data_IF_366397850600
#
_entry.id   IF_366397850600
#
_cell.length_a   1.000
_cell.length_b   1.000
_cell.length_c   1.000
_cell.angle_alpha   90.00
_cell.angle_beta   90.00
_cell.angle_gamma   90.00
#
_symmetry.space_group_name_H-M   'P 1'
#
loop_
_entity.id
_entity.type
_entity.pdbx_description
1 polymer ?
#
# COMPACT_ATOMS: atom_id res chain seq x y z
N UNK A 1 23.23 6.12 -8.50
CA UNK A 1 22.17 7.25 -8.98
C UNK A 1 21.82 6.29 -10.79
N UNK A 2 21.01 6.62 -10.89
CA UNK A 2 19.97 5.79 -12.51
C UNK A 2 20.30 7.19 -13.20
N UNK A 3 20.98 8.38 -13.07
CA UNK A 3 21.03 9.64 -13.65
C UNK A 3 22.24 10.05 -13.19
N UNK A 4 23.53 9.62 -13.68
CA UNK A 4 24.75 10.51 -12.82
C UNK A 4 25.70 11.56 -13.16
N UNK A 5 24.92 12.61 -14.10
CA UNK A 5 25.04 14.02 -14.54
C UNK A 5 23.34 14.59 -14.33
N UNK A 6 22.78 14.23 -13.54
CA UNK A 6 21.57 14.77 -13.19
C UNK A 6 21.25 15.26 -11.63
N UNK A 7 20.99 16.38 -11.55
CA UNK A 7 20.60 16.70 -9.89
C UNK A 7 18.94 16.49 -9.76
N UNK A 8 18.51 15.63 -8.44
CA UNK A 8 17.52 15.33 -7.83
C UNK A 8 17.46 15.88 -6.28
N UNK A 9 16.25 16.48 -6.58
CA UNK A 9 16.02 17.26 -5.54
C UNK A 9 14.59 16.65 -4.49
N UNK A 10 14.77 16.75 -3.54
CA UNK A 10 13.91 16.74 -2.71
C UNK A 10 12.41 17.62 -2.13
N UNK A 11 11.50 17.57 -2.36
CA UNK A 11 10.68 18.28 -1.72
C UNK A 11 9.63 17.82 -0.53
N UNK A 12 9.62 18.07 0.71
CA UNK A 12 8.89 17.30 1.77
C UNK A 12 9.65 16.83 3.02
N UNK A 13 9.46 16.75 3.87
CA UNK A 13 10.15 16.21 5.42
C UNK A 13 11.47 17.23 5.59
N UNK A 14 11.22 18.64 4.96
CA UNK A 14 11.76 19.89 5.61
C UNK A 14 12.79 20.08 4.37
N UNK A 15 12.96 19.82 3.35
CA UNK A 15 13.26 19.74 1.88
C UNK A 15 12.65 20.34 1.23
N UNK A 16 12.89 21.67 -0.10
CA UNK A 16 12.35 22.46 -0.58
C UNK A 16 13.08 22.86 -1.82
N UNK A 17 13.66 21.27 -2.48
CA UNK A 17 14.48 21.79 -4.02
C UNK A 17 13.87 22.11 -4.77
N UNK A 18 14.68 22.48 -5.55
CA UNK A 18 13.73 22.89 -6.74
C UNK A 18 14.60 22.55 -8.74
N UNK A 19 14.71 21.35 -8.52
CA UNK A 19 15.89 20.95 -9.59
C UNK A 19 15.19 20.33 -10.56
N UNK A 20 15.97 19.66 -12.17
CA UNK A 20 15.32 19.72 -13.11
C UNK A 20 14.30 18.15 -12.71
N UNK A 21 14.96 17.31 -11.94
CA UNK A 21 14.31 15.74 -11.28
C UNK A 21 14.24 16.21 -10.02
N UNK A 22 12.37 16.41 -9.55
CA UNK A 22 12.22 16.60 -8.13
C UNK A 22 11.28 15.37 -7.59
N UNK A 23 11.73 15.22 -6.47
CA UNK A 23 10.82 13.95 -6.36
C UNK A 23 10.14 14.70 -4.46
N UNK A 24 8.82 14.20 -4.92
CA UNK A 24 7.63 15.48 -3.56
C UNK A 24 7.02 14.25 -3.21
N UNK A 25 6.43 14.23 -2.08
CA UNK A 25 5.25 14.01 -0.60
C UNK A 25 3.97 14.23 -1.68
N UNK A 26 3.31 13.75 -1.75
CA UNK A 26 1.53 14.21 -2.43
C UNK A 26 1.45 15.37 -1.04
N UNK A 27 1.50 15.62 -0.14
CA UNK A 27 1.19 16.62 0.94
C UNK A 27 1.76 17.78 0.15
N UNK A 28 3.37 17.66 0.12
CA UNK A 28 4.03 19.05 -0.22
C UNK A 28 4.06 19.52 -1.62
N UNK A 29 3.53 18.19 -2.66
CA UNK A 29 3.21 18.35 -4.17
C UNK A 29 2.00 19.21 -4.07
N UNK A 30 0.49 18.95 -3.19
CA UNK A 30 -0.36 19.41 -3.18
C UNK A 30 -0.56 20.77 -2.72
N UNK A 31 0.64 21.29 -1.14
CA UNK A 31 0.91 22.60 -1.21
C UNK A 31 1.51 23.49 -1.99
N UNK A 32 2.55 22.82 -2.95
CA UNK A 32 3.15 23.97 -3.86
C UNK A 32 2.81 23.66 -5.43
N UNK A 33 1.23 22.83 -5.58
CA UNK A 33 0.93 23.06 -6.82
C UNK A 33 0.78 23.74 -7.75
N UNK A 34 0.12 25.19 -7.49
CA UNK A 34 0.24 26.31 -7.95
C UNK A 34 2.29 26.73 -8.84
N UNK A 35 2.67 26.61 -7.85
CA UNK A 35 4.24 27.12 -8.19
C UNK A 35 5.02 25.90 -8.86
N UNK A 36 4.42 25.09 -9.14
CA UNK A 36 4.89 23.44 -9.83
C UNK A 36 4.26 23.11 -11.12
N UNK A 37 3.12 23.80 -11.53
CA UNK A 37 2.07 23.47 -12.21
C UNK A 37 2.63 23.83 -13.93
N UNK A 38 3.90 24.50 -13.92
CA UNK A 38 4.15 24.96 -15.47
C UNK A 38 5.84 24.68 -15.21
N UNK A 39 6.71 23.86 -14.22
CA UNK A 39 7.96 23.14 -14.11
C UNK A 39 8.44 22.25 -15.00
N UNK A 40 7.79 21.17 -15.14
CA UNK A 40 7.66 19.73 -15.53
C UNK A 40 7.08 19.41 -16.59
N UNK A 41 7.57 18.28 -17.71
CA UNK A 41 7.53 18.33 -18.71
C UNK A 41 6.14 16.80 -18.11
N UNK A 42 6.90 16.01 -17.33
CA UNK A 42 6.41 14.64 -17.13
C UNK A 42 6.66 14.49 -15.55
N UNK A 43 4.85 14.15 -15.58
CA UNK A 43 4.71 14.00 -13.72
C UNK A 43 4.30 12.30 -13.84
N UNK A 44 4.88 11.84 -12.72
CA UNK A 44 4.77 10.35 -12.65
C UNK A 44 4.16 10.58 -10.85
N UNK A 45 3.24 10.09 -10.88
CA UNK A 45 1.96 9.52 -9.52
C UNK A 45 2.34 7.99 -9.28
N UNK A 46 3.42 7.88 -7.88
CA UNK A 46 3.52 6.49 -7.55
C UNK A 46 2.25 6.59 -6.36
N UNK A 47 1.74 5.24 -6.45
CA UNK A 47 1.01 5.18 -5.60
C UNK A 47 -0.52 6.21 -6.06
N UNK A 48 -1.10 6.02 -7.05
CA UNK A 48 -1.55 6.98 -7.70
C UNK A 48 -2.95 6.90 -7.48
N UNK A 49 -3.52 5.97 -7.12
CA UNK A 49 -4.55 5.57 -6.19
C UNK A 49 -4.85 6.77 -5.08
N UNK A 50 -3.86 7.45 -4.69
CA UNK A 50 -3.90 8.47 -3.61
C UNK A 50 -4.37 10.03 -3.61
N UNK A 51 -4.07 9.96 -5.67
CA UNK A 51 -4.65 10.80 -6.44
C UNK A 51 -6.17 11.28 -6.34
N UNK A 52 -6.85 11.04 -6.54
CA UNK A 52 -8.36 11.42 -6.60
C UNK A 52 -8.84 11.90 -5.47
N UNK A 53 -8.59 12.24 -4.55
CA UNK A 53 -8.89 12.96 -3.19
C UNK A 53 -8.90 14.63 -3.18
N UNK A 54 -9.85 15.34 -2.67
CA UNK A 54 -9.88 16.64 -2.93
C UNK A 54 -9.04 17.58 -2.63
N UNK A 55 -8.09 16.90 -1.49
CA UNK A 55 -6.64 18.17 -1.65
C UNK A 55 -5.67 17.37 -2.20
N UNK A 56 -5.68 16.02 -2.98
CA UNK A 56 -4.58 16.06 -3.81
C UNK A 56 -4.80 15.91 -5.44
N UNK A 57 -5.81 16.31 -5.82
CA UNK A 57 -6.24 16.09 -7.23
C UNK A 57 -5.68 17.82 -7.89
N UNK A 58 -5.38 18.80 -7.06
CA UNK A 58 -4.91 19.99 -7.70
C UNK A 58 -3.22 19.69 -8.22
N UNK A 59 -2.75 18.79 -7.25
CA UNK A 59 -1.85 18.16 -8.48
C UNK A 59 -1.64 18.31 -9.43
N UNK A 60 -2.16 17.48 -9.81
CA UNK A 60 -2.61 16.94 -11.47
C UNK A 60 -3.66 18.61 -12.49
N UNK A 61 -4.73 18.47 -11.68
CA UNK A 61 -5.49 20.22 -11.97
C UNK A 61 -4.73 21.09 -12.52
N UNK A 62 -3.89 21.30 -11.23
CA UNK A 62 -2.61 22.87 -11.61
C UNK A 62 -1.80 22.39 -12.83
N UNK A 63 -1.50 21.71 -13.53
CA UNK A 63 -0.11 21.27 -14.22
C UNK A 63 -0.63 20.96 -15.67
N UNK A 64 -0.05 22.05 -16.18
CA UNK A 64 0.30 21.77 -17.51
C UNK A 64 1.01 20.98 -18.00
N UNK A 65 1.50 19.90 -17.71
CA UNK A 65 2.77 18.86 -17.77
C UNK A 65 1.67 18.13 -18.94
N UNK A 66 2.29 17.62 -20.52
CA UNK A 66 1.86 17.66 -21.17
C UNK A 66 2.22 15.42 -21.13
N UNK A 67 2.95 15.20 -20.03
CA UNK A 67 3.34 13.66 -19.98
C UNK A 67 3.04 13.44 -18.59
N UNK A 68 1.66 12.08 -18.48
CA UNK A 68 1.23 11.69 -16.89
C UNK A 68 1.41 10.35 -17.08
N UNK A 69 1.91 9.52 -15.68
CA UNK A 69 1.92 8.37 -15.54
C UNK A 69 1.77 7.91 -14.11
N UNK A 70 0.68 7.25 -14.06
CA UNK A 70 0.24 6.82 -12.77
C UNK A 70 0.62 5.68 -12.78
N UNK A 71 1.33 5.26 -11.31
CA UNK A 71 1.54 3.87 -10.96
C UNK A 71 0.74 3.73 -10.48
N UNK A 72 0.13 2.10 -9.93
CA UNK A 72 -0.24 1.32 -8.48
C UNK A 72 -0.89 -0.07 -8.70
N UNK A 73 -0.50 -0.63 -7.64
CA UNK A 73 -0.74 -1.98 -7.57
C UNK A 73 -2.44 -2.56 -7.60
N UNK A 74 -2.91 -1.36 -7.33
CA UNK A 74 -4.61 -1.08 -7.29
C UNK A 74 -5.34 -0.19 -7.47
N UNK A 75 -5.38 0.30 -8.73
CA UNK A 75 -5.91 1.51 -8.86
C UNK A 75 -7.73 1.74 -8.23
N UNK A 76 -8.12 0.82 -7.81
CA UNK A 76 -9.80 0.52 -7.24
C UNK A 76 -10.18 1.02 -6.20
N UNK A 77 -11.15 1.85 -5.57
CA UNK A 77 -11.28 2.46 -4.34
C UNK A 77 -12.84 2.25 -3.80
N UNK A 78 -12.59 2.01 -2.40
CA UNK A 78 -14.13 1.55 -1.78
C UNK A 78 -14.78 2.78 -2.33
N UNK A 79 -14.73 4.77 -2.11
CA UNK A 79 -15.27 5.31 -2.57
C UNK A 79 -15.82 5.78 -4.17
N UNK A 80 -15.47 4.76 -4.88
CA UNK A 80 -15.49 5.23 -6.61
C UNK A 80 -14.86 6.56 -6.82
N UNK A 81 -14.07 6.99 -6.32
CA UNK A 81 -13.12 7.94 -6.98
C UNK A 81 -12.19 7.68 -7.71
N UNK A 82 -11.59 6.11 -8.05
CA UNK A 82 -10.82 5.66 -9.01
C UNK A 82 -11.26 6.41 -10.03
N UNK A 83 -11.88 6.55 -10.55
CA UNK A 83 -12.51 6.82 -11.78
C UNK A 83 -12.13 8.36 -12.34
N UNK A 84 -11.79 9.18 -11.61
CA UNK A 84 -11.05 10.44 -11.98
C UNK A 84 -9.62 10.37 -12.57
N UNK A 85 -9.35 9.61 -12.08
CA UNK A 85 -7.38 8.98 -12.69
C UNK A 85 -7.41 8.98 -14.41
N UNK A 86 -8.85 8.31 -14.61
CA UNK A 86 -9.14 8.78 -16.36
C UNK A 86 -8.81 10.02 -16.95
N UNK A 87 -9.39 11.20 -16.00
CA UNK A 87 -9.18 12.29 -16.27
C UNK A 87 -7.59 13.25 -15.77
N UNK A 88 -7.42 12.91 -14.58
CA UNK A 88 -6.39 13.56 -13.79
C UNK A 88 -4.75 13.12 -14.39
N UNK A 89 -4.92 11.47 -15.05
CA UNK A 89 -3.59 11.18 -15.53
C UNK A 89 -3.70 10.36 -16.80
N UNK A 90 -4.98 9.58 -17.19
CA UNK A 90 -5.33 8.76 -18.32
C UNK A 90 -5.18 7.65 -18.03
N UNK A 91 -6.08 7.02 -18.78
CA UNK A 91 -6.92 5.63 -18.89
C UNK A 91 -5.35 4.82 -18.76
N UNK A 92 -5.81 2.99 -17.77
CA UNK A 92 -5.13 2.39 -17.93
C UNK A 92 -4.50 1.66 -19.43
N UNK A 93 -3.20 1.71 -19.36
CA UNK A 93 -2.79 1.11 -20.17
C UNK A 93 -1.89 -0.15 -20.48
N UNK A 94 -1.83 -0.62 -19.10
CA UNK A 94 -0.95 -1.53 -18.74
C UNK A 94 -1.52 -2.15 -17.30
N UNK A 95 -1.77 -3.55 -17.02
CA UNK A 95 -2.13 -4.38 -15.89
C UNK A 95 -1.31 -5.29 -15.88
N UNK A 96 -0.62 -5.79 -14.65
CA UNK A 96 -0.45 -7.37 -14.78
C UNK A 96 -0.37 -7.64 -13.08
N UNK A 97 -1.37 -9.00 -12.99
CA UNK A 97 -1.22 -9.69 -11.31
C UNK A 97 -0.21 -10.10 -11.22
N UNK A 98 0.06 -10.24 -10.02
CA UNK A 98 1.05 -10.87 -9.02
C UNK A 98 1.43 -12.39 -9.47
N UNK A 99 0.03 -13.02 -10.26
CA UNK A 99 0.68 -14.19 -10.57
C UNK A 99 1.30 -14.42 -12.08
N UNK A 100 0.86 -13.73 -12.97
CA UNK A 100 1.18 -13.14 -14.14
C UNK A 100 2.88 -12.43 -14.05
N UNK A 101 3.25 -11.86 -12.76
CA UNK A 101 4.28 -11.41 -12.52
C UNK A 101 5.20 -12.89 -12.33
N UNK A 102 4.71 -14.07 -11.53
CA UNK A 102 5.01 -15.00 -10.83
C UNK A 102 6.52 -15.66 -11.75
N UNK A 103 7.71 -16.32 -11.21
CA UNK A 103 8.57 -16.61 -11.92
C UNK A 103 9.39 -15.41 -12.95
N UNK A 104 8.76 -14.40 -13.62
CA UNK A 104 9.54 -13.32 -13.91
C UNK A 104 10.13 -12.57 -13.30
N UNK A 105 9.35 -11.32 -12.80
CA UNK A 105 9.88 -10.20 -12.49
C UNK A 105 9.42 -10.37 -11.08
N UNK A 106 8.57 -10.80 -10.52
CA UNK A 106 8.39 -11.73 -8.83
C UNK A 106 8.99 -13.06 -8.66
N UNK A 107 9.64 -13.68 -7.75
CA UNK A 107 9.78 -14.49 -7.49
C UNK A 107 8.53 -15.88 -7.21
N UNK A 108 8.92 -16.55 -7.53
CA UNK A 108 7.66 -17.78 -7.52
C UNK A 108 6.96 -17.98 -5.96
N UNK A 109 6.24 -18.00 -5.78
CA UNK A 109 5.63 -17.86 -4.90
C UNK A 109 4.64 -19.12 -4.37
N UNK A 110 4.33 -19.12 -2.86
CA UNK A 110 3.51 -20.20 -2.13
C UNK A 110 2.59 -19.68 -1.56
N UNK A 111 1.13 -19.62 -1.54
CA UNK A 111 0.41 -19.53 -0.70
C UNK A 111 -0.02 -20.07 0.66
N UNK A 112 -0.11 -20.75 1.86
CA UNK A 112 -0.63 -21.56 3.21
C UNK A 112 -1.15 -20.52 3.43
N UNK A 113 -2.51 -20.93 3.33
CA UNK A 113 -3.80 -20.67 4.56
C UNK A 113 -3.15 -21.86 5.96
N UNK A 114 -3.59 -21.23 7.23
CA UNK A 114 -3.48 -21.79 8.39
C UNK A 114 -4.68 -21.21 9.21
N UNK A 115 -5.55 -22.38 9.71
CA UNK A 115 -6.87 -21.81 10.01
C UNK A 115 -6.76 -22.45 11.79
N UNK A 116 -6.99 -21.85 12.70
CA UNK A 116 -6.62 -21.57 14.14
C UNK A 116 -7.66 -21.40 14.83
N UNK A 117 -8.23 -22.10 15.80
CA UNK A 117 -9.47 -22.37 16.58
C UNK A 117 -9.70 -21.82 17.67
N UNK A 118 -10.39 -20.58 18.10
CA UNK A 118 -10.30 -19.78 19.42
C UNK A 118 -10.37 -21.18 20.92
N UNK A 119 -10.02 -21.06 21.82
CA UNK A 119 -10.19 -21.80 23.29
C UNK A 119 -11.68 -21.73 23.41
N UNK A 120 -12.37 -22.62 24.52
CA UNK A 120 -13.64 -22.57 24.90
C UNK A 120 -13.77 -20.93 25.24
N UNK A 121 -13.06 -20.60 26.24
CA UNK A 121 -13.26 -19.30 26.92
C UNK A 121 -13.31 -18.40 25.72
N UNK A 122 -12.46 -17.77 24.81
CA UNK A 122 -12.29 -16.90 24.04
C UNK A 122 -13.50 -16.77 22.87
N UNK A 123 -13.83 -18.36 22.84
CA UNK A 123 -14.98 -18.67 21.57
C UNK A 123 -16.40 -17.75 22.56
N UNK A 124 -16.47 -18.02 23.61
CA UNK A 124 -17.61 -17.42 24.43
C UNK A 124 -17.52 -16.56 24.57
N UNK A 125 -16.34 -15.53 24.80
CA UNK A 125 -16.32 -14.30 25.15
C UNK A 125 -16.47 -13.22 23.85
N UNK A 126 -15.89 -14.18 22.49
CA UNK A 126 -16.60 -13.69 21.52
C UNK A 126 -17.68 -13.29 20.70
N UNK A 127 -18.23 -14.85 20.99
CA UNK A 127 -19.94 -14.83 20.69
C UNK A 127 -20.68 -13.59 21.61
N UNK A 128 -20.90 -13.51 22.66
CA UNK A 128 -20.90 -12.65 23.85
C UNK A 128 -21.22 -11.11 23.19
N UNK A 129 -19.40 -11.14 23.20
CA UNK A 129 -19.49 -9.15 22.29
C UNK A 129 -19.87 -9.15 21.14
N UNK A 130 -20.14 -10.33 20.62
CA UNK A 130 -20.65 -10.28 19.25
C UNK A 130 -22.13 -9.80 19.64
N UNK A 131 -22.94 -10.70 19.93
CA UNK A 131 -24.37 -10.58 20.54
C UNK A 131 -24.57 -9.12 21.21
N UNK A 132 -23.78 -8.76 21.72
CA UNK A 132 -23.81 -7.20 22.47
C UNK A 132 -23.93 -6.40 21.00
N UNK A 133 -23.18 -6.37 20.25
CA UNK A 133 -22.90 -5.23 19.54
C UNK A 133 -23.80 -5.39 18.04
N UNK A 134 -24.37 -6.77 17.96
CA UNK A 134 -25.48 -7.31 16.95
C UNK A 134 -27.00 -6.61 17.48
N UNK A 135 -27.26 -6.63 18.97
CA UNK A 135 -28.42 -6.14 19.44
C UNK A 135 -28.40 -4.47 19.43
N UNK A 136 -27.62 -3.78 19.37
CA UNK A 136 -27.88 -2.56 19.53
C UNK A 136 -27.49 -1.93 17.72
N UNK A 137 -26.80 -2.60 17.06
CA UNK A 137 -26.98 -2.49 15.32
C UNK A 137 -28.42 -2.87 15.09
N UNK A 138 -29.23 -3.76 15.91
CA UNK A 138 -30.70 -3.72 15.49
C UNK A 138 -31.89 -2.32 15.52
N UNK A 139 -31.48 -2.67 17.22
CA UNK A 139 -31.86 -1.68 17.68
C UNK A 139 -32.09 0.01 17.45
N UNK A 140 -30.89 0.20 16.47
CA UNK A 140 -30.60 1.70 15.44
C UNK A 140 -30.43 1.43 14.33
N UNK A 141 -30.49 0.42 13.72
CA UNK A 141 -31.14 0.06 12.30
C UNK A 141 -30.10 0.37 11.92
N UNK A 142 -28.50 0.42 12.07
CA UNK A 142 -27.72 0.47 11.18
C UNK A 142 -26.78 -1.07 10.74
N UNK A 143 -26.45 -1.03 9.39
CA UNK A 143 -25.09 -2.10 9.06
C UNK A 143 -24.48 -1.36 8.61
N UNK A 144 -23.41 -2.41 8.82
CA UNK A 144 -21.74 -2.25 9.08
C UNK A 144 -21.42 -2.40 7.36
N UNK A 145 -22.42 -2.81 6.49
CA UNK A 145 -21.57 -3.29 5.37
C UNK A 145 -21.51 -2.25 4.41
N UNK A 146 -21.46 -1.09 4.73
CA UNK A 146 -21.00 0.22 3.72
C UNK A 146 -20.25 1.28 5.13
N UNK A 147 -19.18 2.40 4.53
CA UNK A 147 -18.34 3.40 4.99
C UNK A 147 -18.81 3.94 5.94
N UNK A 148 -20.75 4.68 5.23
CA UNK A 148 -21.95 5.48 6.32
C UNK A 148 -21.93 4.47 7.09
N UNK A 149 -22.82 2.90 7.25
CA UNK A 149 -22.78 2.11 8.19
C UNK A 149 -21.81 1.99 9.20
N UNK A 150 -20.59 2.36 8.91
CA UNK A 150 -19.63 2.58 10.40
C UNK A 150 -19.70 4.09 10.60
N UNK A 151 -19.72 5.20 10.25
CA UNK A 151 -19.77 6.35 10.48
C UNK A 151 -21.30 6.60 11.45
N UNK A 152 -22.03 5.89 11.05
CA UNK A 152 -23.81 6.06 11.60
C UNK A 152 -22.86 5.31 13.20
N UNK A 153 -22.67 3.94 13.20
CA UNK A 153 -22.30 3.28 14.29
C UNK A 153 -21.14 4.03 15.38
N UNK A 154 -20.26 4.47 14.92
CA UNK A 154 -19.44 5.77 15.49
C UNK A 154 -19.91 6.42 16.30
N UNK A 155 -20.81 7.34 15.32
CA UNK A 155 -21.94 8.30 16.23
C UNK A 155 -22.57 7.60 16.78
N UNK A 156 -23.38 7.23 16.72
CA UNK A 156 -24.80 6.36 17.61
C UNK A 156 -23.59 5.78 18.48
N UNK A 157 -22.85 5.24 18.69
CA UNK A 157 -21.67 4.82 19.99
C UNK A 157 -21.34 5.93 20.81
N UNK A 158 -21.21 7.08 20.28
CA UNK A 158 -20.26 8.35 21.38
C UNK A 158 -21.90 9.09 22.08
N UNK A 159 -23.04 8.49 21.66
CA UNK A 159 -24.42 9.55 21.87
C UNK A 159 -25.11 8.61 23.15
N UNK A 160 -24.74 7.36 23.45
CA UNK A 160 -25.65 6.81 24.67
C UNK A 160 -24.69 5.56 25.75
N UNK A 161 -24.87 5.29 26.67
CA UNK A 161 -24.01 4.28 27.59
C UNK A 161 -24.08 2.51 26.56
N UNK A 162 -25.78 2.47 25.73
CA UNK A 162 -25.41 0.84 25.13
C UNK A 162 -24.41 1.43 24.01
N UNK A 163 -24.64 2.24 23.05
CA UNK A 163 -24.20 2.15 21.65
C UNK A 163 -22.75 2.32 22.61
N UNK A 164 -21.93 2.73 23.48
CA UNK A 164 -20.77 2.62 24.32
C UNK A 164 -20.10 1.34 24.98
N UNK A 165 -21.47 0.44 25.30
CA UNK A 165 -20.64 -0.61 25.24
C UNK A 165 -21.05 -1.90 24.20
N UNK A 166 -21.49 -1.17 23.18
CA UNK A 166 -21.02 -1.89 21.76
C UNK A 166 -20.43 -2.16 21.07
N UNK A 167 -19.45 -0.47 21.27
CA UNK A 167 -18.28 -0.02 20.41
C UNK A 167 -17.16 -1.00 21.40
N UNK A 168 -17.60 -1.02 22.30
CA UNK A 168 -16.10 -2.07 23.43
C UNK A 168 -16.00 -3.32 23.03
N UNK A 169 -17.68 -4.02 22.79
CA UNK A 169 -17.64 -5.38 22.15
C UNK A 169 -17.22 -5.48 20.93
N UNK A 170 -17.53 -4.53 20.07
CA UNK A 170 -16.68 -4.54 18.51
C UNK A 170 -15.59 -4.59 18.63
N UNK A 171 -14.48 -3.76 19.26
CA UNK A 171 -13.16 -4.15 19.59
C UNK A 171 -12.56 -5.12 20.48
N UNK A 172 -13.38 -5.72 21.67
CA UNK A 172 -13.09 -6.94 22.03
C UNK A 172 -12.77 -8.35 21.37
N UNK A 173 -14.10 -8.49 20.17
CA UNK A 173 -14.50 -9.15 19.69
C UNK A 173 -13.37 -9.10 18.49
N UNK A 174 -12.88 -8.36 17.72
CA UNK A 174 -11.67 -7.92 16.97
C UNK A 174 -10.42 -8.34 17.83
N UNK A 175 -10.22 -7.91 18.83
CA UNK A 175 -8.84 -8.46 19.81
C UNK A 175 -8.86 -10.17 19.71
N UNK A 176 -9.89 -10.23 20.02
CA UNK A 176 -10.27 -11.65 20.39
C UNK A 176 -9.70 -12.60 18.94
N UNK A 177 -10.22 -12.36 18.03
CA UNK A 177 -10.11 -12.65 16.62
C UNK A 177 -8.90 -12.57 15.90
N UNK A 178 -8.13 -11.79 16.11
CA UNK A 178 -6.97 -11.27 15.74
C UNK A 178 -6.12 -11.66 16.63
N UNK A 179 -5.72 -11.30 18.25
CA UNK A 179 -4.92 -11.75 18.92
C UNK A 179 -4.70 -13.07 19.70
N UNK A 180 -5.30 -14.32 19.31
CA UNK A 180 -5.61 -15.57 19.80
C UNK A 180 -3.97 -16.10 20.35
N UNK A 181 -4.22 -16.47 21.34
CA UNK A 181 -3.52 -17.33 21.66
C UNK A 181 -2.50 -18.88 20.57
N UNK A 182 -3.94 -19.12 20.46
CA UNK A 182 -3.63 -20.19 18.70
C UNK A 182 -2.71 -19.69 17.95
N UNK A 183 -2.88 -18.13 17.67
CA UNK A 183 -2.00 -17.81 16.91
C UNK A 183 -0.38 -17.33 16.94
N UNK A 184 -0.15 -16.80 18.46
CA UNK A 184 1.12 -17.12 18.92
C UNK A 184 1.66 -18.77 18.71
N UNK A 185 1.36 -19.34 19.10
CA UNK A 185 1.23 -21.27 18.67
C UNK A 185 2.16 -21.23 17.61
N UNK A 186 0.95 -21.20 16.62
CA UNK A 186 1.34 -21.20 15.12
C UNK A 186 2.42 -20.51 14.77
N UNK A 187 2.84 -19.21 15.46
CA UNK A 187 3.92 -17.95 14.95
C UNK A 187 4.74 -18.81 15.61
N UNK A 188 4.90 -19.31 16.58
CA UNK A 188 5.75 -19.94 17.23
C UNK A 188 6.57 -21.53 16.25
N UNK A 189 5.61 -21.91 16.01
CA UNK A 189 6.14 -23.53 15.35
C UNK A 189 6.31 -23.00 13.48
N UNK A 190 6.09 -21.83 12.98
CA UNK A 190 6.50 -21.14 11.49
C UNK A 190 8.09 -20.48 11.81
N UNK A 191 8.38 -19.87 13.08
CA UNK A 191 9.60 -19.66 13.29
C UNK A 191 10.56 -20.60 13.56
N UNK A 192 9.98 -21.76 14.17
CA UNK A 192 11.08 -23.05 14.14
C UNK A 192 11.49 -23.29 13.26
N UNK A 193 10.68 -23.49 12.37
CA UNK A 193 10.58 -24.25 11.08
C UNK A 193 11.31 -23.31 10.32
N UNK A 194 11.34 -22.09 10.21
CA UNK A 194 12.01 -21.03 9.51
C UNK A 194 13.25 -20.71 9.82
N UNK A 195 14.07 -20.77 10.95
CA UNK A 195 15.22 -20.27 11.68
C UNK A 195 16.09 -19.83 10.76
N UNK A 196 16.47 -20.72 9.56
CA UNK A 196 17.70 -20.30 8.80
C UNK A 196 17.30 -19.25 8.02
N UNK A 197 15.67 -18.72 7.41
CA UNK A 197 15.57 -17.92 6.83
C UNK A 197 15.16 -16.75 7.26
N UNK A 198 14.91 -15.43 6.57
CA UNK A 198 14.79 -14.11 6.89
C UNK A 198 12.46 -13.84 7.02
N UNK A 199 12.20 -14.03 8.23
CA UNK A 199 10.53 -13.99 8.55
C UNK A 199 10.21 -12.42 8.17
N UNK A 200 9.51 -12.26 7.87
CA UNK A 200 8.67 -11.10 7.77
C UNK A 200 7.37 -11.19 8.35
N UNK A 201 6.95 -10.39 9.27
CA UNK A 201 6.13 -10.56 9.92
C UNK A 201 4.82 -9.38 10.23
N UNK A 202 3.43 -9.76 9.68
CA UNK A 202 2.86 -8.58 9.65
C UNK A 202 1.30 -8.66 10.61
N UNK A 203 1.05 -8.08 11.46
CA UNK A 203 -0.06 -7.41 12.25
C UNK A 203 -0.77 -6.30 11.88
N UNK A 204 -1.99 -6.49 12.05
CA UNK A 204 -2.90 -5.43 11.62
C UNK A 204 -3.11 -4.07 13.01
N UNK A 205 -2.60 -4.28 13.77
CA UNK A 205 -2.59 -3.64 15.11
C UNK A 205 -1.02 -3.60 16.03
N UNK A 206 -0.81 -2.23 16.58
CA UNK A 206 0.33 -2.47 17.32
C UNK A 206 0.40 -2.91 18.71
N UNK A 207 -1.10 -3.46 19.30
CA UNK A 207 -0.57 -4.38 20.41
C UNK A 207 -0.19 -5.36 20.28
N UNK A 208 -0.41 -6.37 19.38
CA UNK A 208 -0.31 -7.31 18.93
C UNK A 208 1.41 -7.77 18.24
N UNK A 209 2.10 -6.32 17.87
CA UNK A 209 3.25 -6.26 17.46
C UNK A 209 3.93 -6.37 18.86
N UNK A 210 3.70 -5.20 19.64
CA UNK A 210 4.62 -5.06 20.95
C UNK A 210 4.23 -6.50 21.64
N UNK A 211 3.55 -7.19 22.04
CA UNK A 211 3.22 -8.61 22.37
C UNK A 211 4.25 -9.24 21.79
N UNK A 212 4.26 -9.55 20.25
CA UNK A 212 5.31 -10.79 19.92
C UNK A 212 6.74 -10.09 19.90
N UNK A 213 6.47 -8.46 19.93
CA UNK A 213 8.09 -8.26 19.94
C UNK A 213 8.46 -8.25 21.77
N UNK A 214 7.67 -8.44 22.66
CA UNK A 214 8.13 -8.45 24.08
C UNK A 214 8.40 -10.29 24.29
N UNK A 215 7.54 -10.95 23.71
CA UNK A 215 7.62 -12.18 23.92
C UNK A 215 8.50 -13.09 23.23
N UNK A 216 9.05 -12.85 22.24
CA UNK A 216 9.79 -12.98 21.12
C UNK A 216 11.18 -12.55 21.39
N UNK A 217 11.58 -11.42 22.18
CA UNK A 217 12.86 -10.85 21.79
C UNK A 217 12.93 -10.77 20.28
N UNK A 218 11.94 -10.29 19.85
CA UNK A 218 12.03 -9.46 17.60
C UNK A 218 12.15 -7.96 17.37
N UNK A 219 12.81 -7.58 16.79
CA UNK A 219 12.65 -6.11 16.72
C UNK A 219 11.36 -5.58 15.94
N UNK A 220 10.81 -4.52 16.56
CA UNK A 220 9.17 -4.16 15.48
C UNK A 220 8.91 -3.12 15.14
N UNK A 221 8.78 -3.01 14.41
CA UNK A 221 8.39 -1.78 13.57
C UNK A 221 7.06 -1.33 13.22
N UNK A 222 6.37 -0.08 14.08
CA UNK A 222 5.33 0.86 13.93
C UNK A 222 5.16 2.01 13.53
N UNK A 223 4.04 2.68 13.47
CA UNK A 223 3.99 3.90 13.22
C UNK A 223 4.44 5.11 14.25
N UNK A 224 4.98 4.63 15.58
CA UNK A 224 5.61 5.28 16.35
C UNK A 224 7.15 5.11 16.17
N UNK A 225 7.45 4.24 15.49
CA UNK A 225 9.12 3.75 15.52
C UNK A 225 9.95 4.75 14.94
N UNK A 226 10.73 6.16 15.00
CA UNK A 226 11.22 6.86 14.70
C UNK A 226 12.32 6.36 13.39
N UNK A 227 12.51 7.69 12.58
CA UNK A 227 12.95 7.27 11.21
C UNK A 227 14.11 6.64 11.50
N UNK A 228 15.24 7.73 11.90
CA UNK A 228 16.32 6.39 12.74
C UNK A 228 16.42 5.06 12.89
N UNK A 229 15.41 4.91 13.99
CA UNK A 229 15.47 3.37 14.54
C UNK A 229 15.04 2.67 13.64
N UNK A 230 13.92 2.85 12.93
CA UNK A 230 13.35 2.28 11.68
C UNK A 230 14.46 2.43 10.90
N UNK A 231 15.60 3.02 10.19
CA UNK A 231 16.45 2.58 9.26
C UNK A 231 17.48 1.87 10.19
N UNK A 232 17.54 1.61 11.44
CA UNK A 232 18.47 0.93 11.73
C UNK A 232 18.21 -0.71 11.74
N UNK A 233 17.52 -0.57 12.22
CA UNK A 233 16.19 -2.53 12.28
C UNK A 233 16.49 -2.39 10.88
N UNK A 234 15.85 -2.10 9.79
CA UNK A 234 15.84 -2.49 8.44
C UNK A 234 17.29 -2.80 7.82
N UNK A 235 18.08 -1.81 8.05
CA UNK A 235 19.64 -2.25 8.14
C UNK A 235 20.31 -3.41 8.27
N UNK A 236 20.08 -3.95 9.72
CA UNK A 236 20.43 -5.12 10.31
C UNK A 236 19.44 -6.10 9.86
N UNK A 237 18.07 -6.14 9.73
CA UNK A 237 17.55 -7.21 8.76
C UNK A 237 17.88 -7.42 7.16
N UNK A 238 18.46 -6.76 6.94
CA UNK A 238 19.17 -6.31 5.45
C UNK A 238 20.16 -7.30 5.63
N UNK A 239 20.94 -7.02 6.80
CA UNK A 239 22.74 -7.94 6.86
C UNK A 239 22.22 -8.99 7.64
N UNK A 240 21.29 -9.70 7.62
CA UNK A 240 20.68 -10.90 8.23
C UNK A 240 21.63 -10.97 9.40
N UNK A 241 21.35 -9.76 10.64
CA UNK A 241 21.95 -9.77 12.17
C UNK A 241 20.46 -10.00 12.46
N UNK A 242 19.40 -9.07 11.88
CA UNK A 242 18.16 -9.89 12.88
C UNK A 242 17.36 -10.87 11.72
N UNK A 243 16.96 -11.71 11.68
CA UNK A 243 16.28 -12.98 11.36
C UNK A 243 14.52 -12.86 11.11
N UNK A 244 14.36 -12.26 11.86
CA UNK A 244 12.92 -12.07 12.05
C UNK A 244 12.35 -10.85 12.36
N UNK A 245 11.59 -9.70 11.67
CA UNK A 245 11.16 -8.86 12.06
C UNK A 245 9.28 -8.40 12.27
N UNK A 246 8.84 -7.97 12.80
CA UNK A 246 7.49 -7.71 13.21
C UNK A 246 7.03 -6.11 12.87
N UNK A 247 6.22 -6.04 12.07
CA UNK A 247 5.23 -4.60 11.41
C UNK A 247 4.15 -4.58 11.59
N UNK A 248 3.79 -3.64 11.82
CA UNK A 248 1.62 -3.36 11.27
C UNK A 248 1.81 -2.24 10.50
N UNK A 249 1.08 -2.01 9.76
CA UNK A 249 0.42 -1.13 8.77
C UNK A 249 1.89 -0.56 8.12
N UNK A 250 2.74 0.22 8.91
CA UNK A 250 3.87 1.06 7.83
C UNK A 250 5.08 0.34 7.31
N UNK A 251 4.73 -1.20 7.20
CA UNK A 251 5.73 -1.49 6.11
C UNK A 251 4.67 -1.85 4.30
N UNK A 252 3.59 -1.26 4.63
CA UNK A 252 2.25 -1.25 3.35
C UNK A 252 3.18 -0.19 2.51
N UNK A 253 3.74 1.20 2.84
CA UNK A 253 4.06 1.73 1.63
C UNK A 253 5.74 2.26 2.11
N UNK A 254 6.21 2.40 0.98
CA UNK A 254 7.35 3.08 1.21
C UNK A 254 8.47 2.42 1.74
N UNK A 255 8.78 1.27 2.00
CA UNK A 255 10.02 0.87 2.80
C UNK A 255 10.62 -0.24 1.95
N UNK A 256 11.75 -0.42 1.37
CA UNK A 256 12.30 -1.35 0.70
C UNK A 256 12.69 -2.35 1.20
N UNK A 257 11.89 -3.61 1.55
CA UNK A 257 12.29 -4.93 2.34
C UNK A 257 12.82 -5.55 1.73
N UNK A 258 14.08 -5.78 1.30
CA UNK A 258 14.57 -7.10 0.45
C UNK A 258 14.93 -8.35 1.26
N UNK A 259 14.50 -9.15 0.53
CA UNK A 259 15.15 -10.45 0.55
C UNK A 259 14.62 -11.53 1.94
N UNK A 260 13.03 -11.24 2.51
CA UNK A 260 12.05 -11.61 3.16
C UNK A 260 12.32 -13.13 1.74
N UNK A 261 11.60 -14.41 2.44
CA UNK A 261 11.59 -15.38 1.96
C UNK A 261 10.33 -15.86 2.48
N UNK A 262 10.09 -15.63 3.81
CA UNK A 262 8.51 -16.09 4.41
C UNK A 262 8.16 -14.69 5.11
N UNK A 263 6.84 -14.68 4.54
CA UNK A 263 5.68 -13.87 5.42
C UNK A 263 5.24 -14.29 6.27
N UNK A 264 4.59 -13.91 7.39
CA UNK A 264 3.46 -14.35 8.06
C UNK A 264 2.49 -13.16 7.94
N UNK A 265 1.34 -13.33 7.75
CA UNK A 265 -0.14 -12.47 8.03
C UNK A 265 -0.60 -13.17 9.22
N UNK A 266 -0.60 -12.49 10.12
CA UNK A 266 -1.15 -13.08 11.40
C UNK A 266 -2.49 -12.33 11.80
N UNK A 267 -2.62 -11.38 10.95
CA UNK A 267 -4.07 -10.08 10.80
C UNK A 267 -4.32 -9.48 10.03
N UNK A 268 -4.83 -9.97 8.73
CA UNK A 268 -5.15 -9.22 7.63
C UNK A 268 -6.07 -7.89 7.67
N UNK A 269 -6.05 -6.82 7.39
CA UNK A 269 -6.90 -5.59 6.57
C UNK A 269 -7.91 -6.29 5.73
N UNK A 270 -8.95 -6.02 6.04
CA UNK A 270 -9.74 -6.08 4.19
C UNK A 270 -9.62 -6.17 3.52
N UNK A 271 -8.65 -5.01 3.26
CA UNK A 271 -8.20 -4.28 1.91
C UNK A 271 -7.26 -5.58 1.01
N UNK A 272 -7.87 -5.90 0.09
CA UNK A 272 -7.02 -6.84 -1.11
C UNK A 272 -5.76 -5.68 -1.78
N UNK A 273 -5.70 -4.54 -1.50
CA UNK A 273 -5.11 -3.68 -2.11
C UNK A 273 -3.23 -3.95 -0.99
N UNK A 274 -3.80 -4.06 0.77
CA UNK A 274 -2.30 -3.61 1.57
C UNK A 274 -1.82 -5.51 1.55
N UNK A 275 -2.66 -6.69 0.91
CA UNK A 275 -2.42 -8.01 0.69
C UNK A 275 -1.64 -7.99 -0.57
N UNK A 276 -1.81 -7.29 -1.59
CA UNK A 276 -0.80 -7.07 -2.62
C UNK A 276 0.35 -7.02 -2.52
N UNK A 277 0.19 -5.29 -1.88
CA UNK A 277 1.44 -4.68 -1.54
C UNK A 277 2.31 -5.55 -0.48
N UNK A 278 1.73 -5.82 0.73
CA UNK A 278 2.75 -7.15 1.26
C UNK A 278 3.27 -7.65 0.56
N UNK A 279 2.45 -8.78 -0.07
CA UNK A 279 3.22 -9.92 -1.32
C UNK A 279 3.99 -9.16 -1.68
N UNK A 280 3.64 -8.36 -2.91
CA UNK A 280 5.04 -7.67 -3.59
C UNK A 280 6.33 -7.71 -3.20
N UNK A 281 6.17 -6.92 -1.93
CA UNK A 281 7.45 -6.81 -1.07
C UNK A 281 8.29 -7.92 -0.71
N UNK A 282 7.44 -8.92 -0.56
CA UNK A 282 8.28 -10.24 0.18
C UNK A 282 8.42 -11.06 -1.11
N UNK A 283 8.24 -10.82 -1.96
CA UNK A 283 7.97 -11.50 -3.40
C UNK A 283 9.25 -11.37 -4.27
N UNK A 284 9.64 -9.82 -4.21
CA UNK A 284 10.91 -9.12 -4.84
C UNK A 284 12.05 -10.67 -5.26
N UNK A 285 12.29 -10.67 -6.47
CA UNK A 285 13.70 -11.34 -6.72
C UNK A 285 14.92 -10.86 -5.98
N UNK A 286 15.54 -11.78 -5.31
CA UNK A 286 16.63 -10.76 -4.88
C UNK A 286 17.53 -11.49 -5.61
N UNK A 287 18.97 -10.91 -5.59
CA UNK A 287 19.97 -11.59 -6.30
C UNK A 287 20.38 -13.03 -6.54
N UNK A 288 19.58 -14.13 -5.64
CA UNK A 288 19.81 -15.19 -5.94
C UNK A 288 18.63 -15.72 -6.70
N UNK A 289 19.18 -16.81 -7.81
CA UNK A 289 18.20 -16.72 -8.86
C UNK A 289 16.96 -18.01 -8.80
N UNK A 290 16.64 -18.52 -7.91
CA UNK A 290 15.73 -19.60 -6.87
C UNK A 290 15.61 -19.23 -6.10
N UNK A 291 14.64 -18.56 -5.78
CA UNK A 291 13.68 -17.99 -4.64
C UNK A 291 12.31 -18.33 -4.38
N UNK A 292 12.01 -19.42 -3.84
CA UNK A 292 10.55 -19.48 -3.55
C UNK A 292 10.38 -18.93 -2.66
N UNK A 293 9.31 -18.18 -2.50
CA UNK A 293 8.89 -17.53 -1.25
C UNK A 293 7.55 -18.00 -0.64
N UNK A 294 7.29 -18.13 0.63
CA UNK A 294 6.24 -18.39 0.97
C UNK A 294 5.47 -17.16 2.23
N UNK A 295 4.14 -17.31 1.50
CA UNK A 295 3.28 -16.44 2.44
C UNK A 295 2.25 -17.23 3.52
N UNK A 296 2.67 -17.39 4.90
CA UNK A 296 1.56 -18.08 5.53
C UNK A 296 0.39 -16.89 6.58
N UNK A 297 -0.71 -17.25 5.78
CA UNK A 297 -1.77 -16.63 6.21
C UNK A 297 -3.18 -17.22 7.43
N UNK A 298 -2.73 -16.58 8.46
CA UNK A 298 -2.88 -17.12 10.10
C UNK A 298 -4.27 -16.83 10.15
N UNK A 299 -5.41 -17.75 10.15
CA UNK A 299 -7.21 -17.14 10.48
C UNK A 299 -7.93 -17.36 11.30
N UNK A 300 -8.25 -16.75 11.94
CA UNK A 300 -8.89 -17.46 12.75
C UNK A 300 -10.26 -18.22 12.65
N UNK A 301 -10.97 -19.22 12.77
CA UNK A 301 -12.09 -19.81 12.00
C UNK A 301 -13.11 -19.68 12.98
N UNK A 302 -14.11 -19.48 12.66
CA UNK A 302 -15.49 -18.50 12.80
C UNK A 302 -15.97 -17.24 13.35
N UNK A 303 -14.83 -16.87 12.28
CA UNK A 303 -14.71 -15.32 12.90
C UNK A 303 -14.78 -14.39 11.75
N UNK A 304 -15.37 -13.03 12.52
CA UNK A 304 -15.23 -12.10 11.47
C UNK A 304 -13.48 -11.99 10.68
N UNK A 305 -12.60 -12.92 11.04
CA UNK A 305 -11.40 -12.38 10.15
C UNK A 305 -11.64 -13.50 8.98
N UNK A 306 -12.50 -14.32 9.09
CA UNK A 306 -12.43 -15.70 8.16
C UNK A 306 -13.16 -15.15 6.76
N UNK A 307 -14.38 -14.60 6.93
CA UNK A 307 -15.16 -13.72 6.01
C UNK A 307 -14.19 -13.15 5.29
N UNK A 308 -13.20 -12.17 5.92
CA UNK A 308 -12.52 -10.92 5.58
C UNK A 308 -11.56 -11.66 4.10
N UNK A 309 -10.89 -12.83 5.40
CA UNK A 309 -10.32 -13.57 4.27
C UNK A 309 -10.28 -14.02 2.85
N UNK A 310 -11.41 -14.85 3.16
CA UNK A 310 -12.22 -15.51 1.93
C UNK A 310 -13.26 -14.14 0.98
N UNK A 311 -13.19 -13.18 1.17
CA UNK A 311 -13.89 -11.99 0.40
C UNK A 311 -12.78 -11.69 -0.32
N UNK A 312 -11.34 -11.37 0.49
CA UNK A 312 -9.92 -11.30 -0.70
C UNK A 312 -9.74 -11.96 -1.46
N UNK A 313 -9.86 -13.37 -1.50
CA UNK A 313 -9.89 -13.89 -2.34
C UNK A 313 -10.70 -14.34 -3.67
N UNK A 314 -11.79 -14.11 -3.07
CA UNK A 314 -13.32 -14.09 -4.12
C UNK A 314 -13.23 -12.42 -5.40
N UNK A 315 -12.68 -11.60 -4.37
CA UNK A 315 -12.55 -10.25 -4.95
C UNK A 315 -11.20 -10.80 -5.76
N UNK A 316 -10.47 -11.09 -5.66
CA UNK A 316 -8.77 -11.81 -6.64
C UNK A 316 -9.14 -12.87 -7.56
N UNK A 317 -10.06 -13.52 -7.41
CA UNK A 317 -10.39 -14.82 -8.62
C UNK A 317 -11.75 -13.69 -9.81
N UNK A 318 -12.30 -12.57 -9.15
CA UNK A 318 -13.07 -11.78 -9.51
C UNK A 318 -12.76 -10.89 -10.80
N UNK A 319 -11.18 -10.13 -9.97
CA UNK A 319 -10.50 -9.23 -11.08
C UNK A 319 -9.86 -10.01 -12.09
N UNK A 320 -9.56 -11.42 -11.62
CA UNK A 320 -8.45 -12.24 -12.64
C UNK A 320 -9.70 -12.80 -13.86
N UNK A 321 -10.89 -13.33 -13.36
CA UNK A 321 -12.02 -13.42 -14.05
C UNK A 321 -12.78 -12.43 -15.78
N UNK A 322 -12.72 -10.54 -15.18
CA UNK A 322 -12.55 -10.07 -16.09
C UNK A 322 -11.87 -9.12 -16.31
N UNK A 323 -11.06 -9.59 -16.90
CA UNK A 323 -9.82 -9.34 -17.44
C UNK A 323 -10.77 -8.88 -19.32
N UNK A 324 -10.78 -7.65 -19.19
CA UNK A 324 -10.52 -6.98 -20.93
C UNK A 324 -9.53 -7.41 -21.46
N UNK A 325 -9.27 -7.83 -22.78
CA UNK A 325 -8.49 -7.84 -23.89
C UNK A 325 -7.55 -6.86 -23.96
N UNK A 326 -6.89 -6.44 -22.48
CA UNK A 326 -5.64 -5.13 -23.24
C UNK A 326 -5.03 -5.67 -24.64
N UNK A 327 -5.38 -5.22 -25.79
CA UNK A 327 -4.51 -5.15 -26.54
C UNK A 327 -2.93 -4.55 -26.13
N UNK A 328 -1.81 -5.35 -26.16
CA UNK A 328 -0.45 -4.80 -25.76
C UNK A 328 -0.14 -4.10 -27.03
N UNK A 329 -0.26 -2.67 -27.04
CA UNK A 329 0.06 -2.05 -27.26
C UNK A 329 1.60 -2.37 -27.77
N UNK A 330 2.45 -2.82 -29.07
CA UNK A 330 3.37 -3.28 -29.11
C UNK A 330 4.25 -1.92 -29.00
N UNK A 331 5.03 -1.57 -28.30
CA UNK A 331 6.16 -0.19 -28.12
C UNK A 331 6.88 -0.05 -29.42
N UNK A 332 6.42 0.28 -30.54
CA UNK A 332 7.35 0.32 -31.61
C UNK A 332 8.41 1.21 -30.84
N UNK A 333 9.80 0.95 -31.10
CA UNK A 333 10.71 1.84 -30.92
C UNK A 333 10.60 3.35 -31.82
N UNK A 334 10.06 4.13 -31.47
CA UNK A 334 9.96 5.36 -32.86
C UNK A 334 11.50 5.57 -32.68
N UNK A 335 12.57 4.81 -33.58
CA UNK A 335 13.36 5.80 -34.07
C UNK A 335 13.24 7.57 -34.43
N UNK A 336 13.75 8.11 -33.58
CA UNK A 336 13.50 9.47 -33.33
C UNK A 336 14.07 10.14 -34.98
N UNK A 337 12.70 10.40 -36.01
CA UNK A 337 12.78 11.34 -37.22
C UNK A 337 13.90 12.20 -36.85
N UNK A 338 15.04 12.26 -37.92
CA UNK A 338 15.64 13.53 -37.74
C UNK A 338 15.18 14.64 -38.12
N UNK A 339 15.33 15.22 -36.94
CA UNK A 339 14.90 16.72 -36.91
C UNK A 339 15.98 17.20 -37.92
N UNK A 340 15.16 17.79 -38.91
CA UNK A 340 15.45 19.00 -40.17
C UNK A 340 15.58 19.99 -39.40
N UNK A 341 16.87 20.47 -39.74
CA UNK A 341 17.49 21.34 -38.43
C UNK A 341 16.38 22.74 -39.69
N UNK A 342 15.84 23.63 -39.10
CA UNK A 342 14.94 24.56 -40.15
C UNK A 342 15.74 25.89 -39.90
N UNK A 343 16.75 26.00 -41.19
CA UNK A 343 17.89 27.21 -40.91
C UNK A 343 16.79 28.21 -40.27
N UNK A 344 17.19 29.19 -39.72
CA UNK A 344 16.57 30.60 -39.29
C UNK A 344 17.63 31.30 -40.60
N UNK A 345 16.95 31.38 -41.40
CA UNK A 345 17.20 32.84 -42.08
C UNK A 345 17.03 33.90 -41.11
N UNK A 346 17.88 34.79 -40.73
CA UNK A 346 17.65 35.75 -39.83
C UNK A 346 17.47 36.88 -40.91
N UNK A 347 16.30 37.54 -40.42
CA UNK A 347 15.92 38.88 -41.76
C UNK A 347 16.73 40.01 -40.96
N UNK A 348 17.85 40.20 -42.09
CA UNK A 348 18.74 41.57 -41.75
C UNK A 348 17.61 41.82 -42.27
N UNK A 349 16.75 43.29 -41.59
CA UNK A 349 16.03 44.13 -41.73
C UNK A 349 15.56 45.31 -40.48
N UNK A 350 17.10 45.60 -40.22
CA UNK A 350 17.14 46.91 -39.37
C UNK A 350 18.55 47.87 -39.40
N UNK A 351 18.42 48.49 -40.69
CA UNK A 351 19.54 49.69 -40.30
C UNK A 351 19.26 50.83 -41.67
N UNK A 352 18.26 51.57 -40.98
CA UNK A 352 17.63 52.82 -41.76
C UNK A 352 16.12 53.48 -40.68
N UNK A 353 16.94 53.68 -39.71
CA UNK A 353 16.30 55.27 -39.21
C UNK A 353 17.31 55.85 -37.91
N UNK A 354 17.89 56.62 -39.19
CA UNK A 354 18.53 57.61 -38.19
C UNK A 354 19.10 58.54 -39.05
N UNK A 355 18.53 59.53 -39.88
CA UNK A 355 19.09 61.12 -40.49
C UNK A 355 18.35 61.79 -40.74
N UNK A 356 17.83 62.46 -39.84
CA UNK A 356 16.87 63.77 -39.90
C UNK A 356 16.38 64.24 -39.18
N UNK A 357 16.56 65.15 -38.44
CA UNK A 357 16.09 66.45 -37.54
C UNK A 357 16.79 66.16 -36.15
#
# INVERSE_FOLDING_TARGET
>A
SAFPNVEVGLLGGGSRDRTPILIATYNSAAIHAETLGNRYALQIFDECHHLPTDFFKVIAEYAIAPYRLGLTATPERSDGTHRDLDTLIGKIIYRKTPEELSGGALAEHKIVQMRVKLSEAEQLKYEQAIAIRRKFLRESNISLGSLEGWQLFVQASARSPQGRKAMLAHRQAKEIALGTDAKLRVLIDLINKHQTERILIFTNDNATVYRISQQFLIPAITYQTVVKERHDILTRFKSGEYKTLVASHVLNEGVDVPDARIAIILSGTGSTREYVQRLGRVLRKGNTSNKQAILYEVVTENTSEERTSERRRGEQNEQNEQQPEYRQLKLIPNKPKPIKKREFKAAEKSKQWNQEE
#
